data_IF_161422340051
#
_entry.id   IF_161422340051
#
_cell.length_a   1.000
_cell.length_b   1.000
_cell.length_c   1.000
_cell.angle_alpha   90.00
_cell.angle_beta   90.00
_cell.angle_gamma   90.00
#
_symmetry.space_group_name_H-M   'P 1'
#
loop_
_entity.id
_entity.type
_entity.pdbx_description
1 polymer ?
#
# COMPACT_ATOMS: atom_id res chain seq x y z
N UNK A 1 -7.36 -21.43 24.43
CA UNK A 1 -6.44 -19.97 23.39
C UNK A 1 -7.68 -18.68 23.59
N UNK A 2 -7.65 -18.10 24.69
CA UNK A 2 -8.06 -17.15 24.53
C UNK A 2 -8.16 -16.15 23.58
N UNK A 3 -9.06 -15.81 22.81
CA UNK A 3 -9.67 -14.61 22.02
C UNK A 3 -9.13 -13.83 22.56
N UNK A 4 -8.78 -12.28 22.14
CA UNK A 4 -8.33 -11.31 22.67
C UNK A 4 -9.76 -10.44 22.61
N UNK A 5 -10.02 -10.18 23.87
CA UNK A 5 -11.24 -9.39 24.12
C UNK A 5 -11.81 -8.27 22.90
N UNK A 6 -12.28 -7.51 22.38
CA UNK A 6 -13.10 -6.98 21.69
C UNK A 6 -12.36 -5.22 22.01
N UNK A 7 -12.17 -5.32 23.25
CA UNK A 7 -11.84 -4.05 23.30
C UNK A 7 -10.24 -3.66 22.66
N UNK A 8 -9.82 -4.87 22.76
CA UNK A 8 -8.07 -4.95 22.71
C UNK A 8 -7.56 -5.14 20.66
N UNK A 9 -9.03 -5.05 20.16
CA UNK A 9 -8.85 -5.09 18.89
C UNK A 9 -9.30 -3.77 18.49
N UNK A 10 -10.03 -3.56 19.32
CA UNK A 10 -10.37 -1.78 18.66
C UNK A 10 -9.39 -0.82 19.13
N UNK A 11 -9.00 -1.21 19.95
CA UNK A 11 -7.28 -0.49 20.51
C UNK A 11 -6.02 -0.44 19.69
N UNK A 12 -6.19 -1.41 19.28
CA UNK A 12 -4.84 -1.69 17.95
C UNK A 12 -5.23 -0.93 17.10
N UNK A 13 -6.40 -1.41 16.58
CA UNK A 13 -6.84 -0.60 15.22
C UNK A 13 -6.95 1.10 15.17
N UNK A 14 -7.92 1.43 16.03
CA UNK A 14 -7.66 3.11 16.24
C UNK A 14 -5.67 3.73 16.24
N UNK A 15 -5.22 3.29 17.47
CA UNK A 15 -3.76 3.32 17.34
C UNK A 15 -2.48 2.68 15.52
N UNK A 16 -3.38 1.78 15.33
CA UNK A 16 -2.37 2.03 13.67
C UNK A 16 -2.89 2.92 12.39
N UNK A 17 -4.31 3.54 12.64
CA UNK A 17 -5.50 4.42 12.03
C UNK A 17 -4.41 5.58 12.40
N UNK A 18 -4.23 6.13 13.75
CA UNK A 18 -3.73 7.16 13.89
C UNK A 18 -1.84 7.45 14.02
N UNK A 19 -0.92 6.12 14.19
CA UNK A 19 0.25 6.29 13.56
C UNK A 19 0.41 6.51 11.54
N UNK A 20 -0.58 5.55 11.30
CA UNK A 20 -0.74 5.88 10.11
C UNK A 20 -0.55 7.03 9.36
N UNK A 21 -1.82 8.21 10.40
CA UNK A 21 -2.00 9.20 9.75
C UNK A 21 -0.59 10.09 9.76
N UNK A 22 -0.22 9.95 11.25
CA UNK A 22 1.23 10.45 12.08
C UNK A 22 2.29 10.52 10.68
N UNK A 23 2.17 8.97 10.22
CA UNK A 23 3.58 8.92 9.17
C UNK A 23 3.52 9.39 7.75
N UNK A 24 1.81 9.48 7.59
CA UNK A 24 1.48 10.36 6.06
C UNK A 24 1.62 11.85 6.49
N UNK A 25 1.49 12.31 7.20
CA UNK A 25 1.74 13.87 7.15
C UNK A 25 2.56 14.25 8.28
N UNK A 26 3.80 13.92 8.68
CA UNK A 26 4.91 14.09 9.32
C UNK A 26 6.02 15.03 8.13
N UNK A 27 6.07 14.79 7.27
CA UNK A 27 6.74 15.98 6.59
C UNK A 27 6.07 17.31 6.47
N UNK A 28 4.50 17.19 6.02
CA UNK A 28 4.26 18.60 5.85
C UNK A 28 3.67 19.14 6.99
N UNK A 29 3.73 18.69 8.32
CA UNK A 29 3.56 19.28 9.96
C UNK A 29 5.10 20.16 9.79
N UNK A 30 6.32 19.60 9.49
CA UNK A 30 7.86 19.45 10.05
C UNK A 30 8.20 20.77 9.13
N UNK A 31 7.13 20.97 7.59
CA UNK A 31 7.41 22.29 7.34
C UNK A 31 6.47 23.10 7.12
N UNK A 32 5.55 23.03 7.79
CA UNK A 32 5.05 24.11 9.02
C UNK A 32 5.86 24.70 9.54
N UNK A 33 6.11 23.99 10.30
CA UNK A 33 6.74 24.44 11.72
C UNK A 33 8.29 24.79 11.66
N UNK A 34 9.07 24.31 10.44
CA UNK A 34 10.47 24.95 9.85
C UNK A 34 10.57 26.56 9.25
N UNK A 35 9.53 26.17 8.55
CA UNK A 35 9.18 27.50 7.55
C UNK A 35 10.06 28.72 7.61
N UNK A 36 9.79 29.54 8.84
CA UNK A 36 9.76 30.47 9.49
C UNK A 36 11.30 30.50 9.65
N UNK A 37 11.76 29.25 10.99
CA UNK A 37 13.49 29.52 10.95
C UNK A 37 14.11 29.16 9.62
N UNK A 38 13.93 28.76 9.02
CA UNK A 38 14.60 28.37 7.69
C UNK A 38 14.61 29.77 6.63
N UNK A 39 13.16 30.67 6.55
CA UNK A 39 13.61 31.48 5.68
C UNK A 39 14.17 32.58 6.21
N UNK A 40 13.94 32.84 7.96
CA UNK A 40 15.11 33.85 8.69
C UNK A 40 15.94 33.26 8.41
N UNK A 41 17.13 32.77 8.28
CA UNK A 41 18.43 31.75 7.87
C UNK A 41 19.03 32.45 6.41
N UNK A 42 18.44 32.92 5.80
CA UNK A 42 18.38 33.72 4.33
C UNK A 42 18.34 35.25 3.93
N UNK A 43 17.72 35.46 5.42
CA UNK A 43 17.70 37.03 5.65
C UNK A 43 18.56 37.93 4.92
N UNK A 44 19.75 37.46 5.38
CA UNK A 44 21.01 37.86 5.40
C UNK A 44 21.46 38.54 3.84
N UNK A 45 20.77 38.05 2.62
CA UNK A 45 21.86 38.21 1.29
C UNK A 45 20.83 39.62 0.36
N UNK A 46 22.02 40.37 0.00
CA UNK A 46 21.71 41.36 -0.93
C UNK A 46 20.78 41.18 -2.03
N UNK A 47 19.92 40.68 -2.02
CA UNK A 47 18.58 40.77 -3.21
C UNK A 47 17.84 39.97 -2.53
N UNK A 48 16.60 40.30 -3.32
CA UNK A 48 15.25 39.45 -2.97
C UNK A 48 15.57 37.72 -3.40
N UNK A 49 15.31 37.55 -5.04
CA UNK A 49 15.70 36.78 -5.85
C UNK A 49 16.91 35.70 -5.53
N UNK A 50 17.55 36.46 -4.53
CA UNK A 50 18.93 35.36 -4.10
C UNK A 50 18.21 34.90 -2.75
N UNK A 51 17.69 35.56 -1.82
CA UNK A 51 17.25 35.40 -0.48
C UNK A 51 15.93 34.07 -1.04
N UNK A 52 14.81 34.25 -2.02
CA UNK A 52 13.97 33.46 -2.40
C UNK A 52 15.22 32.07 -2.80
N UNK A 53 15.72 32.60 -3.52
CA UNK A 53 16.35 30.77 -4.38
C UNK A 53 17.25 30.60 -2.92
N UNK A 54 17.56 30.69 -1.91
CA UNK A 54 18.25 30.49 -0.86
C UNK A 54 16.95 29.64 -0.11
N UNK A 55 16.30 30.36 0.19
CA UNK A 55 14.73 29.69 0.70
C UNK A 55 14.27 28.33 0.09
N UNK A 56 14.16 28.85 -1.10
CA UNK A 56 13.29 27.34 -2.05
C UNK A 56 14.48 26.09 -1.34
N UNK A 57 16.29 26.46 -1.76
CA UNK A 57 16.64 25.56 -1.54
C UNK A 57 16.60 24.58 -0.38
N UNK A 58 16.92 25.39 0.60
CA UNK A 58 16.93 25.01 1.74
C UNK A 58 15.75 24.31 2.51
N UNK A 59 14.90 24.40 1.81
CA UNK A 59 13.49 24.19 2.19
C UNK A 59 13.42 22.80 1.47
N UNK A 60 13.73 22.76 0.02
CA UNK A 60 13.94 21.05 -0.39
C UNK A 60 14.94 20.77 -0.13
N UNK A 61 15.75 20.94 0.34
CA UNK A 61 16.99 19.90 1.95
C UNK A 61 16.37 19.36 2.39
N UNK A 62 15.58 20.12 3.56
CA UNK A 62 15.02 19.90 4.68
C UNK A 62 14.03 18.99 4.47
N UNK A 63 13.04 19.19 3.34
CA UNK A 63 12.04 18.59 3.53
C UNK A 63 12.39 17.00 2.80
N UNK A 64 13.18 16.96 1.88
CA UNK A 64 13.92 15.67 1.47
C UNK A 64 14.61 15.17 2.49
N UNK A 65 14.97 15.51 3.31
CA UNK A 65 15.88 15.07 4.60
C UNK A 65 14.68 14.37 5.73
N UNK A 66 13.60 15.16 6.05
CA UNK A 66 12.25 14.54 6.52
C UNK A 66 12.00 14.18 6.04
N UNK A 67 11.59 13.86 4.78
CA UNK A 67 11.07 12.31 4.13
C UNK A 67 11.95 11.41 3.87
N UNK A 68 13.07 11.50 3.74
CA UNK A 68 14.06 9.93 3.65
C UNK A 68 13.93 9.60 4.99
N UNK A 69 13.93 10.02 6.09
CA UNK A 69 13.82 10.06 7.29
C UNK A 69 12.44 9.32 7.86
N UNK A 70 11.21 9.94 7.22
CA UNK A 70 9.72 9.31 7.22
C UNK A 70 9.79 8.01 6.53
N UNK A 71 10.35 8.05 5.33
CA UNK A 71 10.56 6.72 4.73
C UNK A 71 11.26 5.18 5.13
N UNK A 72 12.03 5.76 5.81
CA UNK A 72 12.92 4.73 6.46
C UNK A 72 11.62 4.13 7.46
N UNK A 73 11.12 5.15 8.27
CA UNK A 73 10.09 4.55 9.47
C UNK A 73 9.26 4.11 9.07
N UNK A 74 8.72 4.79 7.59
CA UNK A 74 7.51 3.85 7.28
C UNK A 74 7.81 2.80 6.50
N UNK A 75 9.16 2.47 6.06
CA UNK A 75 9.21 0.95 5.73
C UNK A 75 9.28 0.21 6.75
N UNK A 76 10.39 0.38 7.94
CA UNK A 76 9.90 -0.62 9.12
C UNK A 76 9.00 -0.81 9.62
N UNK A 77 7.78 0.46 9.41
CA UNK A 77 6.64 -0.10 9.86
C UNK A 77 5.45 -0.38 8.58
N UNK A 78 5.92 -1.06 7.67
CA UNK A 78 5.06 -1.51 6.79
C UNK A 78 5.56 -3.14 6.60
N UNK A 79 6.38 -3.45 7.60
CA UNK A 79 6.91 -4.91 8.07
C UNK A 79 6.06 -4.88 8.62
N UNK A 80 5.52 -4.04 9.39
CA UNK A 80 4.63 -4.69 11.15
C UNK A 80 3.35 -4.34 11.25
N UNK A 81 2.52 -3.01 10.34
CA UNK A 81 1.69 -3.10 10.46
C UNK A 81 0.50 -4.09 9.57
N UNK A 82 0.98 -4.37 8.37
CA UNK A 82 0.18 -5.57 7.43
C UNK A 82 0.67 -7.13 7.96
N UNK A 83 1.01 -7.20 9.44
CA UNK A 83 1.43 -8.68 9.40
C UNK A 83 0.23 -9.93 9.22
N UNK A 84 -1.23 -9.40 8.54
CA UNK A 84 -2.25 -10.12 7.60
C UNK A 84 -1.75 -10.67 6.99
N UNK A 85 -1.17 -12.27 7.14
CA UNK A 85 -1.09 -13.19 6.06
C UNK A 85 0.76 -13.29 4.94
N UNK A 86 1.87 -12.88 6.11
CA UNK A 86 2.93 -12.78 5.21
C UNK A 86 2.92 -14.44 4.20
N UNK A 87 2.45 -15.12 4.59
CA UNK A 87 2.55 -16.24 3.30
C UNK A 87 1.74 -16.53 2.37
N UNK A 88 0.80 -15.30 2.23
CA UNK A 88 -0.12 -14.93 1.66
C UNK A 88 0.31 -14.95 -0.01
N UNK A 89 0.20 -15.53 -0.95
CA UNK A 89 0.93 -15.90 -1.83
C UNK A 89 0.24 -14.58 -3.03
N UNK A 90 -0.68 -14.25 -2.75
CA UNK A 90 -0.86 -12.88 -3.54
C UNK A 90 0.20 -11.29 -3.35
N UNK A 91 0.62 -11.37 -2.05
CA UNK A 91 1.26 -10.69 -0.79
C UNK A 91 2.77 -10.81 -1.49
N UNK A 92 3.10 -12.26 -1.69
CA UNK A 92 4.38 -12.89 -1.93
C UNK A 92 4.60 -12.46 -3.48
N UNK A 93 3.79 -12.29 -4.58
CA UNK A 93 3.90 -12.00 -5.69
C UNK A 93 4.11 -10.34 -6.34
N UNK A 94 3.09 -10.16 -5.26
CA UNK A 94 3.08 -8.13 -5.59
C UNK A 94 3.18 -7.85 -4.13
N UNK A 95 4.34 -7.58 -3.54
CA UNK A 95 4.39 -7.06 -2.27
C UNK A 95 4.10 -5.39 -2.32
N UNK A 96 4.07 -4.87 -3.62
CA UNK A 96 4.46 -3.17 -2.84
C UNK A 96 4.75 -2.48 -2.44
N UNK A 97 6.16 -2.74 -1.84
CA UNK A 97 7.41 -2.11 -1.82
C UNK A 97 7.88 -1.68 -2.12
N UNK A 98 8.15 0.12 -2.23
CA UNK A 98 8.64 0.80 -3.53
C UNK A 98 9.41 1.33 -2.66
N UNK A 99 11.15 1.48 -3.04
CA UNK A 99 12.31 2.57 -2.40
C UNK A 99 11.89 4.13 -3.10
N UNK A 100 11.00 4.60 -2.03
CA UNK A 100 10.11 6.31 -2.19
C UNK A 100 11.90 6.97 -2.10
N UNK A 101 12.86 6.83 -1.80
CA UNK A 101 13.76 7.80 -1.73
C UNK A 101 14.59 7.76 -3.17
N UNK A 102 14.02 7.30 -4.36
CA UNK A 102 14.69 7.52 -5.93
C UNK A 102 13.73 8.89 -6.06
N UNK A 103 12.76 9.42 -5.52
CA UNK A 103 11.88 10.08 -6.06
C UNK A 103 12.09 11.48 -5.56
N UNK A 104 12.85 11.64 -4.51
CA UNK A 104 13.57 12.62 -4.23
C UNK A 104 14.60 13.69 -5.26
N UNK A 105 15.57 12.48 -6.31
CA UNK A 105 16.28 12.96 -6.52
C UNK A 105 16.10 13.53 -7.87
N UNK A 106 14.91 13.47 -8.54
CA UNK A 106 14.21 14.10 -9.61
C UNK A 106 13.47 15.58 -8.74
N UNK A 107 13.16 15.61 -7.45
CA UNK A 107 12.86 16.76 -6.90
C UNK A 107 13.72 17.55 -6.65
N UNK A 108 14.80 16.79 -5.86
CA UNK A 108 16.02 18.05 -5.41
C UNK A 108 16.86 18.74 -6.50
N UNK A 109 17.38 17.74 -7.95
CA UNK A 109 17.75 18.22 -8.78
C UNK A 109 16.81 19.21 -9.61
N UNK A 110 15.37 19.28 -9.46
CA UNK A 110 14.57 20.17 -10.07
C UNK A 110 15.00 21.97 -9.54
N UNK A 111 15.02 21.88 -8.17
CA UNK A 111 15.31 22.67 -6.84
C UNK A 111 16.70 23.36 -7.07
N UNK A 112 17.61 22.51 -7.34
CA UNK A 112 18.90 22.48 -7.41
C UNK A 112 19.40 23.59 -8.50
N UNK A 113 19.07 23.13 -9.78
CA UNK A 113 19.07 23.84 -11.15
C UNK A 113 18.55 24.92 -11.62
N UNK A 114 17.55 25.23 -10.81
CA UNK A 114 16.74 26.50 -10.21
C UNK A 114 17.99 27.51 -10.28
N UNK A 115 18.90 27.09 -8.70
CA UNK A 115 20.26 28.35 -7.85
C UNK A 115 21.08 28.13 -9.38
N UNK A 116 21.66 26.74 -9.99
CA UNK A 116 22.35 26.93 -11.04
C UNK A 116 22.23 28.14 -12.47
N UNK A 117 21.03 27.91 -12.43
CA UNK A 117 20.29 29.02 -13.95
C UNK A 117 20.13 30.13 -13.37
N UNK A 118 20.57 30.75 -12.07
CA UNK A 118 20.58 32.23 -11.92
C UNK A 118 21.41 32.86 -12.81
N UNK A 119 21.98 32.38 -13.82
CA UNK A 119 22.54 33.17 -15.04
C UNK A 119 21.18 32.72 -16.28
N UNK A 120 20.59 33.83 -17.07
CA UNK A 120 19.81 33.58 -18.00
C UNK A 120 19.93 32.70 -19.24
N UNK A 121 20.60 31.59 -18.55
CA UNK A 121 20.28 30.51 -19.67
C UNK A 121 19.59 29.66 -19.61
N UNK A 122 18.33 29.13 -20.64
CA UNK A 122 17.36 28.34 -20.42
C UNK A 122 17.76 26.89 -20.11
N UNK A 123 17.61 26.13 -19.42
CA UNK A 123 17.93 25.16 -18.51
C UNK A 123 18.08 24.16 -20.14
N UNK A 124 19.13 24.01 -20.18
CA UNK A 124 19.72 22.79 -21.50
C UNK A 124 17.95 21.84 -21.82
N UNK A 125 18.14 21.40 -23.09
CA UNK A 125 17.02 20.77 -23.34
C UNK A 125 17.70 19.33 -23.02
N UNK A 126 18.32 18.95 -22.66
CA UNK A 126 19.31 17.46 -22.14
C UNK A 126 19.22 16.95 -20.97
N UNK A 127 19.04 18.15 -19.84
CA UNK A 127 18.90 18.37 -18.62
C UNK A 127 17.58 17.92 -18.25
N UNK A 128 16.48 18.84 -19.16
CA UNK A 128 15.03 18.66 -18.70
C UNK A 128 14.80 16.85 -19.51
N UNK A 129 15.25 16.43 -20.39
CA UNK A 129 15.65 14.46 -20.79
C UNK A 129 15.76 14.10 -19.74
N UNK A 130 16.85 14.27 -19.19
CA UNK A 130 17.46 13.48 -17.90
C UNK A 130 16.93 13.45 -16.71
N UNK A 131 16.10 14.54 -16.17
CA UNK A 131 14.85 14.79 -15.11
C UNK A 131 14.16 13.90 -15.22
N UNK A 132 12.78 13.77 -16.51
CA UNK A 132 12.07 13.24 -16.64
C UNK A 132 12.49 11.29 -16.78
N UNK A 133 13.38 11.47 -18.05
CA UNK A 133 14.07 9.75 -17.65
C UNK A 133 14.25 9.04 -16.13
N UNK A 134 14.61 10.11 -15.22
CA UNK A 134 14.87 9.84 -13.56
C UNK A 134 13.43 9.67 -13.19
N UNK A 135 12.45 10.62 -13.47
CA UNK A 135 10.74 10.43 -12.96
C UNK A 135 10.63 9.41 -13.49
N UNK A 136 10.38 8.57 -14.68
CA UNK A 136 9.89 7.38 -15.70
C UNK A 136 10.84 6.13 -14.40
N UNK A 137 12.03 6.37 -14.38
CA UNK A 137 12.42 5.28 -13.57
C UNK A 137 11.99 5.37 -12.49
N UNK A 138 11.78 5.95 -11.50
CA UNK A 138 11.50 6.61 -10.14
C UNK A 138 9.81 6.22 -10.05
N UNK A 139 8.96 6.47 -10.91
CA UNK A 139 7.78 6.24 -11.02
C UNK A 139 7.13 4.43 -11.47
N UNK A 140 8.11 3.76 -12.40
CA UNK A 140 8.19 3.20 -13.09
C UNK A 140 7.36 1.52 -12.22
N UNK A 141 8.23 1.61 -11.02
CA UNK A 141 7.88 0.27 -10.35
C UNK A 141 6.31 0.50 -9.54
N UNK A 142 5.38 2.04 -9.30
CA UNK A 142 4.19 2.02 -9.23
C UNK A 142 3.07 1.64 -9.72
N UNK A 143 3.76 2.11 -11.58
CA UNK A 143 3.10 1.64 -12.56
C UNK A 143 2.84 0.21 -12.36
N UNK A 144 3.71 -0.20 -12.49
CA UNK A 144 4.16 -1.60 -12.64
C UNK A 144 2.90 -3.03 -11.96
N UNK A 145 3.09 -1.81 -10.57
CA UNK A 145 2.29 -3.00 -9.57
C UNK A 145 0.92 -2.63 -9.82
N UNK A 146 0.74 -0.92 -10.21
CA UNK A 146 -0.68 -0.71 -10.36
C UNK A 146 -1.59 -1.76 -11.55
N UNK A 147 -0.72 -1.55 -12.83
CA UNK A 147 -1.22 -2.89 -13.88
C UNK A 147 -0.83 -4.22 -13.23
N UNK A 148 -0.47 -4.88 -12.40
CA UNK A 148 -0.21 -6.11 -12.00
C UNK A 148 -1.96 -6.34 -10.99
N UNK A 149 -1.91 -5.18 -10.48
CA UNK A 149 -3.25 -5.10 -9.25
C UNK A 149 -4.79 -4.71 -10.14
N UNK A 150 -4.62 -4.39 -11.11
CA UNK A 150 -5.80 -4.03 -12.22
C UNK A 150 -6.03 -5.32 -13.03
N UNK A 151 -4.87 -6.04 -13.46
CA UNK A 151 -4.93 -7.43 -14.17
C UNK A 151 -5.28 -8.66 -13.00
N UNK A 152 -5.29 -8.78 -11.79
CA UNK A 152 -5.71 -9.58 -10.93
C UNK A 152 -7.42 -8.98 -10.68
N UNK A 153 -7.49 -8.00 -10.30
CA UNK A 153 -8.55 -7.50 -10.26
C UNK A 153 -10.23 -7.67 -10.94
N UNK A 154 -9.76 -7.55 -12.32
CA UNK A 154 -9.84 -8.18 -13.50
C UNK A 154 -10.29 -9.57 -13.53
N UNK A 155 -9.25 -10.47 -13.70
CA UNK A 155 -9.67 -12.13 -13.33
C UNK A 155 -10.82 -12.32 -12.44
N UNK A 156 -10.13 -11.26 -10.96
CA UNK A 156 -11.37 -12.00 -10.15
C UNK A 156 -12.82 -11.29 -10.11
N UNK A 157 -13.30 -10.50 -11.36
CA UNK A 157 -14.63 -10.04 -11.10
C UNK A 157 -15.27 -11.07 -12.40
N UNK A 158 -14.13 -11.36 -13.08
CA UNK A 158 -14.43 -12.61 -14.25
C UNK A 158 -14.76 -13.68 -13.88
N UNK A 159 -14.69 -14.25 -12.74
CA UNK A 159 -14.70 -15.12 -12.09
C UNK A 159 -15.63 -15.07 -10.56
N UNK A 160 -16.35 -14.04 -10.70
CA UNK A 160 -17.33 -13.81 -9.35
C UNK A 160 -16.62 -13.89 -7.81
N UNK A 161 -15.43 -13.45 -7.95
CA UNK A 161 -14.68 -13.74 -6.79
C UNK A 161 -14.79 -12.79 -5.60
N UNK A 162 -15.49 -11.95 -5.57
CA UNK A 162 -16.58 -10.43 -4.70
C UNK A 162 -17.65 -11.42 -4.56
N UNK A 163 -18.28 -11.49 -3.31
CA UNK A 163 -19.47 -12.16 -3.02
C UNK A 163 -20.72 -9.98 -2.91
N UNK A 164 -20.18 -9.19 -2.55
CA UNK A 164 -20.51 -8.29 -2.38
C UNK A 164 -20.44 -6.98 -3.38
N UNK A 165 -21.20 -6.15 -3.85
CA UNK A 165 -21.10 -5.49 -4.94
C UNK A 165 -19.76 -4.36 -4.27
N UNK A 166 -20.56 -4.19 -3.20
CA UNK A 166 -19.52 -3.29 -1.65
C UNK A 166 -18.38 -3.15 -2.04
N UNK A 167 -17.63 -4.74 -1.90
CA UNK A 167 -16.34 -4.79 -2.01
C UNK A 167 -15.54 -4.33 -3.09
N UNK A 168 -16.43 -4.81 -4.28
CA UNK A 168 -15.71 -4.66 -5.89
C UNK A 168 -15.45 -2.90 -6.00
N UNK A 169 -16.43 -2.16 -5.63
CA UNK A 169 -16.42 -0.54 -5.44
C UNK A 169 -15.92 -0.33 -5.03
N UNK A 170 -15.60 -0.63 -3.35
CA UNK A 170 -14.53 -0.07 -3.21
C UNK A 170 -13.17 -0.39 -3.24
N UNK A 171 -12.61 -1.50 -4.23
CA UNK A 171 -11.44 -2.22 -4.87
C UNK A 171 -11.15 -0.92 -5.97
N UNK A 172 -12.17 -1.16 -6.46
CA UNK A 172 -12.31 0.37 -8.05
C UNK A 172 -12.05 1.62 -7.17
N UNK A 173 -12.44 2.30 -6.68
CA UNK A 173 -12.80 2.99 -6.18
C UNK A 173 -11.22 3.57 -5.57
N UNK A 174 -10.76 2.47 -4.64
CA UNK A 174 -9.51 2.32 -4.33
C UNK A 174 -8.11 2.43 -5.63
N UNK A 175 -8.43 1.38 -6.69
CA UNK A 175 -7.73 1.38 -7.69
C UNK A 175 -7.67 3.39 -8.43
N UNK A 176 -8.85 3.58 -8.59
CA UNK A 176 -8.78 4.87 -8.99
C UNK A 176 -8.17 6.05 -8.45
N UNK A 177 -7.91 6.12 -6.87
CA UNK A 177 -7.59 6.92 -6.14
C UNK A 177 -6.03 6.57 -6.34
N UNK A 178 -5.63 5.22 -6.28
CA UNK A 178 -3.85 5.19 -6.50
C UNK A 178 -3.55 5.61 -7.72
N UNK A 179 -4.20 5.49 -8.83
CA UNK A 179 -3.55 6.07 -10.24
C UNK A 179 -4.04 7.67 -10.35
N UNK A 180 -4.54 8.00 -9.43
CA UNK A 180 -4.73 9.70 -9.47
C UNK A 180 -3.50 10.09 -8.71
N UNK A 181 -3.62 9.92 -7.38
CA UNK A 181 -2.57 9.99 -6.71
C UNK A 181 -0.98 9.93 -7.38
N UNK A 182 -0.57 8.79 -8.20
CA UNK A 182 1.00 8.38 -8.77
C UNK A 182 0.26 9.03 -10.10
N UNK A 183 -0.39 9.96 -11.02
CA UNK A 183 -0.60 10.73 -11.87
C UNK A 183 -0.28 12.06 -11.52
N UNK A 184 -0.76 12.09 -10.08
CA UNK A 184 -0.79 14.13 -9.72
C UNK A 184 0.78 14.06 -9.55
N UNK A 185 1.50 13.14 -8.28
CA UNK A 185 2.84 13.23 -7.97
C UNK A 185 3.91 12.99 -8.91
N UNK A 186 3.43 12.43 -10.57
CA UNK A 186 4.03 11.96 -11.35
C UNK A 186 4.05 13.67 -12.23
N UNK A 187 2.87 14.28 -12.67
CA UNK A 187 3.19 15.46 -13.32
C UNK A 187 3.53 16.81 -12.12
N UNK A 188 3.28 16.56 -10.85
CA UNK A 188 3.85 17.87 -10.04
C UNK A 188 5.81 17.29 -9.97
N UNK A 189 6.17 16.10 -9.67
CA UNK A 189 7.52 16.24 -9.44
C UNK A 189 8.18 16.13 -10.98
N UNK A 190 7.71 15.87 -12.21
CA UNK A 190 8.25 16.09 -13.49
C UNK A 190 8.63 17.14 -14.23
N UNK A 191 7.10 18.27 -13.84
CA UNK A 191 6.98 19.11 -14.64
C UNK A 191 6.20 20.32 -13.83
N UNK A 192 5.97 20.25 -12.48
CA UNK A 192 5.55 21.11 -11.68
C UNK A 192 4.50 22.21 -11.94
N UNK A 193 3.50 21.07 -13.14
CA UNK A 193 2.23 21.85 -13.51
C UNK A 193 1.10 21.60 -12.53
N UNK A 194 1.36 20.97 -11.35
CA UNK A 194 0.41 20.78 -10.40
C UNK A 194 -0.22 22.04 -9.27
N UNK A 195 -1.49 22.44 -9.49
CA UNK A 195 -1.80 23.73 -8.79
C UNK A 195 -1.86 22.87 -6.93
N UNK A 196 -1.20 22.68 -6.22
CA UNK A 196 -1.14 21.93 -4.92
C UNK A 196 -2.65 22.38 -4.36
N UNK A 197 -3.18 21.63 -3.94
CA UNK A 197 -4.18 21.62 -3.42
C UNK A 197 -3.92 21.28 -1.72
N UNK A 198 -4.56 22.13 -0.72
CA UNK A 198 -4.38 22.57 0.53
C UNK A 198 -5.20 22.10 1.30
N UNK A 199 -4.51 21.02 2.49
CA UNK A 199 -6.22 21.30 3.55
C UNK A 199 -5.36 21.55 4.86
N UNK A 200 -6.33 22.31 5.46
CA UNK A 200 -5.64 22.87 6.60
C UNK A 200 -4.24 23.68 6.67
N UNK A 201 -4.08 24.40 5.34
CA UNK A 201 -3.20 25.21 5.18
C UNK A 201 -2.09 24.11 4.74
N UNK A 202 -1.83 22.73 4.55
CA UNK A 202 -0.82 21.82 4.13
C UNK A 202 -1.11 21.51 2.74
N UNK A 203 -0.03 21.70 2.31
CA UNK A 203 -0.20 21.32 0.58
C UNK A 203 -0.25 19.35 0.41
N UNK A 204 -1.03 18.68 -0.09
CA UNK A 204 -1.58 17.72 -0.56
C UNK A 204 -0.68 17.21 -1.76
N UNK A 205 0.71 17.71 -1.89
CA UNK A 205 1.56 17.12 -2.68
C UNK A 205 3.45 16.46 -1.99
N UNK A 206 3.76 15.76 -2.87
CA UNK A 206 5.23 15.26 -2.56
C UNK A 206 6.12 16.66 -2.04
N UNK A 207 7.18 16.96 -1.20
CA UNK A 207 7.08 16.07 -0.49
C UNK A 207 6.45 16.11 1.27
N UNK A 208 5.28 16.51 0.67
CA UNK A 208 4.44 16.80 2.42
C UNK A 208 3.46 16.07 2.10
N UNK A 209 3.16 15.64 1.87
CA UNK A 209 2.98 14.11 1.84
C UNK A 209 3.61 12.94 1.46
N UNK A 210 3.64 11.80 2.36
CA UNK A 210 4.69 10.45 1.93
C UNK A 210 3.72 9.56 1.20
N UNK A 211 3.61 9.50 0.30
CA UNK A 211 2.68 9.23 -1.22
C UNK A 211 2.97 7.80 -1.21
N UNK A 212 4.39 7.33 -1.28
CA UNK A 212 4.75 6.47 -0.94
C UNK A 212 3.52 4.96 -0.22
N UNK A 213 3.73 5.75 0.87
CA UNK A 213 3.29 5.13 1.89
C UNK A 213 1.79 4.86 1.85
N UNK A 214 1.19 5.75 1.25
CA UNK A 214 -0.26 5.91 1.16
C UNK A 214 -0.66 5.07 -0.12
N UNK A 215 0.24 4.70 -1.49
CA UNK A 215 0.32 3.75 -2.42
C UNK A 215 0.11 2.28 -1.59
N UNK A 216 1.24 2.11 -1.07
CA UNK A 216 1.33 0.79 -0.26
C UNK A 216 0.12 0.51 0.81
N UNK A 217 -0.44 1.66 1.49
CA UNK A 217 -1.66 1.49 2.02
C UNK A 217 -2.93 0.79 1.21
N UNK A 218 -3.06 1.56 -0.46
CA UNK A 218 -4.18 1.06 -1.13
C UNK A 218 -3.96 -0.27 -1.64
N UNK A 219 -2.84 -0.75 -2.66
CA UNK A 219 -1.78 -1.72 -2.57
C UNK A 219 -2.44 -2.62 -1.59
N UNK A 220 -1.55 -2.80 -0.45
CA UNK A 220 -2.32 -3.77 0.57
C UNK A 220 -3.94 -4.10 1.04
N UNK A 221 -4.75 -2.74 0.99
CA UNK A 221 -6.28 -3.28 0.83
C UNK A 221 -6.52 -3.85 -0.26
N UNK A 222 -6.43 -4.12 -1.47
CA UNK A 222 -6.94 -4.23 -3.13
C UNK A 222 -6.34 -5.94 -2.81
N UNK A 223 -4.69 -6.29 -2.49
CA UNK A 223 -4.34 -7.78 -2.68
C UNK A 223 -4.80 -8.41 -1.27
N UNK A 224 -4.73 -8.08 -0.40
CA UNK A 224 -5.61 -8.97 1.10
C UNK A 224 -7.36 -9.27 0.88
N UNK A 225 -7.88 -8.81 -0.29
CA UNK A 225 -8.73 -9.47 -0.55
C UNK A 225 -9.07 -11.10 -0.62
N UNK A 226 -9.77 -11.93 0.53
CA UNK A 226 -9.88 -13.39 0.06
C UNK A 226 -10.90 -13.70 -0.14
N UNK A 227 -11.55 -14.83 -1.07
CA UNK A 227 -13.11 -15.63 -0.86
C UNK A 227 -12.80 -16.37 -0.06
N UNK A 228 -13.65 -16.57 0.72
CA UNK A 228 -14.18 -18.13 1.35
C UNK A 228 -14.94 -19.19 0.24
N UNK A 229 -13.96 -20.41 0.24
CA UNK A 229 -14.58 -21.21 -0.91
C UNK A 229 -15.65 -22.41 -0.11
N UNK A 230 -16.51 -23.23 -1.17
CA UNK A 230 -17.32 -24.18 -0.48
C UNK A 230 -16.54 -24.97 0.30
N UNK A 231 -16.68 -24.96 1.58
CA UNK A 231 -16.56 -26.53 2.58
C UNK A 231 -16.29 -27.63 2.11
N UNK A 232 -15.59 -28.65 1.58
CA UNK A 232 -15.02 -30.33 1.68
C UNK A 232 -15.28 -30.57 2.72
N UNK A 233 -15.82 -31.91 2.93
CA UNK A 233 -15.77 -32.93 4.22
C UNK A 233 -15.40 -34.11 4.02
N UNK A 234 -13.39 -34.50 4.32
CA UNK A 234 -13.49 -35.45 3.79
C UNK A 234 -13.79 -36.88 4.83
N UNK A 235 -14.17 -37.54 4.29
CA UNK A 235 -14.54 -38.64 5.29
C UNK A 235 -13.26 -39.79 5.12
N UNK A 236 -12.26 -39.84 6.61
CA UNK A 236 -11.15 -40.78 6.50
C UNK A 236 -11.45 -41.97 6.83
N UNK A 237 -11.67 -43.06 6.35
CA UNK A 237 -12.16 -44.16 6.58
C UNK A 237 -11.19 -44.76 7.78
N UNK A 238 -10.06 -45.19 7.57
CA UNK A 238 -8.88 -45.60 8.50
C UNK A 238 -8.99 -44.56 9.76
N UNK A 239 -9.51 -43.51 9.99
CA UNK A 239 -9.32 -42.92 11.17
C UNK A 239 -10.67 -42.60 11.81
N UNK A 240 -11.48 -43.00 11.12
CA UNK A 240 -13.55 -43.36 11.56
C UNK A 240 -13.33 -41.49 11.94
N UNK A 241 -13.04 -40.56 11.01
CA UNK A 241 -12.94 -39.09 11.32
C UNK A 241 -13.27 -38.43 10.13
N UNK A 242 -14.66 -37.50 10.61
CA UNK A 242 -14.71 -36.75 9.18
C UNK A 242 -13.98 -35.41 9.47
N UNK A 243 -13.51 -34.74 8.39
CA UNK A 243 -12.22 -33.64 8.34
C UNK A 243 -13.32 -32.65 7.48
N UNK A 244 -13.60 -31.10 8.12
CA UNK A 244 -13.84 -30.06 7.95
C UNK A 244 -12.61 -29.31 7.07
N UNK A 245 -12.27 -29.27 5.43
CA UNK A 245 -11.73 -27.88 4.80
C UNK A 245 -12.20 -27.19 4.35
N UNK A 246 -11.76 -26.17 5.31
CA UNK A 246 -12.16 -24.15 5.08
C UNK A 246 -10.98 -23.52 4.23
N UNK A 247 -11.65 -23.35 3.17
CA UNK A 247 -10.48 -23.19 2.19
C UNK A 247 -10.80 -21.42 1.73
N UNK A 248 -9.68 -20.60 1.79
CA UNK A 248 -10.08 -19.24 1.07
C UNK A 248 -8.92 -19.13 -0.04
N UNK A 249 -8.98 -18.28 -1.21
CA UNK A 249 -8.31 -17.84 -2.68
C UNK A 249 -8.09 -16.91 -2.48
N UNK A 250 -6.89 -16.00 -2.52
CA UNK A 250 -6.30 -14.91 -2.65
C UNK A 250 -6.59 -14.06 -4.02
N UNK A 251 -6.71 -13.09 -4.12
CA UNK A 251 -6.85 -12.63 -5.68
C UNK A 251 -6.05 -13.60 -6.69
N UNK A 252 -5.09 -13.72 -6.36
CA UNK A 252 -3.88 -14.54 -7.24
C UNK A 252 -4.80 -16.00 -7.70
N UNK A 253 -5.81 -16.56 -6.90
CA UNK A 253 -6.32 -17.63 -7.15
C UNK A 253 -5.98 -19.28 -7.04
N UNK A 254 -4.94 -18.73 -5.92
CA UNK A 254 -4.65 -19.66 -5.21
C UNK A 254 -4.74 -20.14 -3.90
N UNK A 255 -5.19 -21.16 -3.42
CA UNK A 255 -4.98 -20.96 -1.89
C UNK A 255 -4.49 -19.92 -0.91
N UNK A 256 -4.66 -19.80 0.06
CA UNK A 256 -4.10 -18.49 1.18
C UNK A 256 -3.55 -19.96 2.33
N UNK A 257 -2.44 -20.58 2.31
CA UNK A 257 -2.19 -21.50 3.22
C UNK A 257 -2.39 -20.73 5.23
N UNK A 258 -2.81 -19.36 4.89
CA UNK A 258 -2.87 -19.21 6.27
C UNK A 258 -4.19 -18.76 7.12
N UNK A 259 -5.04 -18.28 6.15
CA UNK A 259 -6.32 -18.37 6.50
C UNK A 259 -7.11 -19.78 6.33
N UNK A 260 -6.59 -20.48 5.35
CA UNK A 260 -7.08 -21.79 4.78
C UNK A 260 -6.89 -22.87 6.44
N UNK A 261 -7.94 -23.76 6.72
CA UNK A 261 -7.62 -24.71 7.81
C UNK A 261 -8.96 -26.02 8.04
N UNK A 262 -8.01 -26.96 8.81
CA UNK A 262 -9.16 -27.83 8.91
C UNK A 262 -10.17 -28.20 10.03
N UNK A 263 -11.00 -28.23 10.64
CA UNK A 263 -11.81 -28.77 11.66
C UNK A 263 -11.89 -30.27 11.55
N UNK A 264 -11.90 -30.98 13.02
CA UNK A 264 -12.30 -31.93 13.03
C UNK A 264 -13.88 -31.69 13.04
N UNK A 265 -14.57 -32.85 12.86
CA UNK A 265 -16.14 -32.68 13.46
C UNK A 265 -16.30 -33.79 14.58
N UNK A 266 -17.02 -33.37 15.04
CA UNK A 266 -17.41 -34.45 16.28
C UNK A 266 -17.84 -35.93 16.15
N UNK A 267 -18.51 -35.92 15.05
CA UNK A 267 -19.36 -37.31 14.74
C UNK A 267 -18.69 -38.10 13.62
N UNK A 268 -18.52 -39.47 14.31
CA UNK A 268 -17.26 -40.37 13.55
C UNK A 268 -18.40 -40.84 12.20
N UNK A 269 -17.97 -41.15 11.10
CA UNK A 269 -18.19 -41.91 10.04
C UNK A 269 -19.33 -43.05 10.22
N UNK A 270 -18.44 -43.74 10.94
CA UNK A 270 -19.62 -45.00 11.37
C UNK A 270 -20.31 -44.99 11.97
N UNK A 271 -20.73 -43.58 12.82
CA UNK A 271 -21.82 -43.97 13.94
C UNK A 271 -22.72 -42.24 12.90
N UNK A 272 -22.32 -42.35 11.72
CA UNK A 272 -23.71 -41.19 11.18
C UNK A 272 -24.42 -41.65 10.64
N UNK A 273 -25.49 -41.01 10.93
CA UNK A 273 -26.82 -41.78 9.81
C UNK A 273 -26.92 -40.85 8.87
N UNK A 274 -27.33 -41.11 7.68
CA UNK A 274 -27.36 -40.97 6.74
C UNK A 274 -28.68 -39.36 6.69
N UNK A 275 -29.09 -38.96 8.01
CA UNK A 275 -30.05 -37.63 8.05
C UNK A 275 -28.70 -36.90 8.36
N UNK A 276 -27.90 -37.19 9.28
CA UNK A 276 -26.59 -36.62 10.16
C UNK A 276 -25.73 -36.23 8.48
N UNK A 277 -25.79 -36.97 8.02
CA UNK A 277 -24.64 -36.85 6.53
C UNK A 277 -25.28 -35.87 5.74
N UNK A 278 -26.62 -36.02 5.47
CA UNK A 278 -26.99 -34.94 4.37
C UNK A 278 -27.32 -33.18 5.35
N UNK A 279 -27.31 -33.26 7.06
CA UNK A 279 -26.51 -31.64 7.45
C UNK A 279 -25.65 -31.01 7.35
N UNK A 280 -24.72 -32.22 7.07
CA UNK A 280 -23.45 -31.31 6.96
C UNK A 280 -23.21 -30.47 6.32
N UNK A 281 -22.94 -28.85 6.50
CA UNK A 281 -22.75 -28.24 5.56
C UNK A 281 -21.37 -28.27 4.33
N UNK A 282 -21.15 -28.99 3.58
CA UNK A 282 -20.07 -29.29 2.55
C UNK A 282 -20.67 -30.80 1.88
N UNK A 283 -19.78 -30.66 0.54
CA UNK A 283 -19.10 -31.62 -0.45
C UNK A 283 -18.46 -32.68 0.46
N UNK A 284 -19.32 -33.95 0.68
CA UNK A 284 -18.67 -35.02 1.35
C UNK A 284 -17.73 -36.04 -0.05
N UNK A 285 -16.15 -36.20 0.31
CA UNK A 285 -15.42 -36.58 -0.48
C UNK A 285 -14.87 -37.81 -0.05
N UNK A 286 -15.19 -39.01 -0.12
CA UNK A 286 -14.07 -40.10 0.31
C UNK A 286 -12.78 -39.75 0.18
N UNK A 287 -11.61 -40.56 1.66
CA UNK A 287 -10.50 -40.80 1.45
C UNK A 287 -10.13 -41.53 2.01
N UNK A 288 -9.17 -42.32 1.25
CA UNK A 288 -8.33 -43.63 1.92
C UNK A 288 -7.81 -43.43 3.90
N UNK A 289 -6.79 -42.45 3.25
CA UNK A 289 -6.01 -41.77 4.58
C UNK A 289 -5.95 -40.58 4.18
N UNK A 290 -5.62 -39.49 5.04
CA UNK A 290 -5.36 -38.13 5.03
C UNK A 290 -3.41 -37.92 4.97
N UNK A 291 -3.43 -37.83 3.54
CA UNK A 291 -1.61 -37.73 2.88
C UNK A 291 -1.09 -36.81 4.20
N UNK A 292 -0.46 -36.78 5.07
CA UNK A 292 0.15 -35.64 5.65
C UNK A 292 1.12 -34.74 4.46
#
# INVERSE_FOLDING_TARGET
MLTPSIPHRLLKFTANVALSGALLLCTGVLNVCFETPIRQSCLHSNSTQLAENCFNQRQAFFLFFVFCLSRIVTYRVEVYLFPRYPRCLAKGAVPGRHVGIALGLPYLARFSSKLLLSTEVDPSPLLGLALLALCVVAFFPYARDFFTMCRLVLYAVQRRFYKANHDLILTVVTLYIYLSVMTIEFLDVSFGLYCSQHLLGLPLVFPNINFPFLLYLMHCYVIMHHKTMPVIIYEVLEEDQFVQLHRFRCLCQKDCPELSHTVRLPVAPSLATTRERRLLEGRIVQNEALYH
#
